data_IF_124346951650
#
_entry.id   IF_124346951650
#
_cell.length_a   1.000
_cell.length_b   1.000
_cell.length_c   1.000
_cell.angle_alpha   90.00
_cell.angle_beta   90.00
_cell.angle_gamma   90.00
#
_symmetry.space_group_name_H-M   'P 1'
#
loop_
_entity.id
_entity.type
_entity.pdbx_description
1 polymer ?
#
# COMPACT_ATOMS: atom_id res chain seq x y z
N UNK A 1 -0.31 53.96 -3.62
CA UNK A 1 -0.75 52.68 -3.81
C UNK A 1 -1.14 52.11 -2.86
N UNK A 2 -1.97 51.74 -1.86
CA UNK A 2 -1.68 51.02 -0.35
C UNK A 2 -1.38 49.81 0.01
N UNK A 3 -0.33 49.95 0.70
CA UNK A 3 -0.18 48.53 1.15
C UNK A 3 -1.23 47.87 2.01
N UNK A 4 -1.68 46.68 1.65
CA UNK A 4 -2.19 46.35 3.35
C UNK A 4 -1.96 44.69 3.29
N UNK A 5 -1.03 44.71 4.40
CA UNK A 5 -0.83 43.57 5.03
C UNK A 5 -1.88 43.21 6.67
N UNK A 6 -2.77 42.65 5.98
CA UNK A 6 -3.88 42.47 7.30
C UNK A 6 -3.32 41.23 8.05
N UNK A 7 -2.78 41.44 8.76
CA UNK A 7 -2.35 40.71 10.53
C UNK A 7 -3.93 40.60 11.34
N UNK A 8 -4.06 39.50 10.79
CA UNK A 8 -5.68 39.13 11.58
C UNK A 8 -5.19 38.58 12.65
N UNK A 9 -5.33 39.82 13.71
CA UNK A 9 -5.07 39.85 15.21
C UNK A 9 -6.61 39.69 15.94
N UNK A 10 -6.88 38.77 16.42
CA UNK A 10 -8.12 38.17 17.30
C UNK A 10 -7.47 38.36 18.46
N UNK A 11 -7.66 39.34 19.49
CA UNK A 11 -8.10 39.66 20.71
C UNK A 11 -6.46 39.38 21.68
N UNK A 12 -5.66 40.07 21.02
CA UNK A 12 -4.37 40.12 21.81
C UNK A 12 -3.52 39.27 22.50
N UNK A 13 -3.14 38.41 22.34
CA UNK A 13 -2.50 37.09 22.71
C UNK A 13 -1.61 36.98 21.08
N UNK A 14 -0.43 36.92 20.98
CA UNK A 14 0.57 37.08 19.90
C UNK A 14 1.34 35.18 19.79
N UNK A 15 0.52 34.52 19.74
CA UNK A 15 0.97 33.42 19.57
C UNK A 15 1.42 33.25 18.22
N UNK A 16 2.98 32.93 17.72
CA UNK A 16 3.83 32.80 17.51
C UNK A 16 3.01 31.57 16.35
N UNK A 17 3.68 31.00 14.90
CA UNK A 17 2.85 29.83 14.05
C UNK A 17 3.16 28.75 14.64
N UNK A 18 4.32 28.02 15.66
CA UNK A 18 4.69 27.22 16.35
C UNK A 18 4.00 27.11 17.94
N UNK A 19 2.99 28.04 18.18
CA UNK A 19 2.25 27.56 19.50
C UNK A 19 0.90 27.48 19.17
N UNK A 20 0.81 27.25 17.74
CA UNK A 20 -1.02 27.27 17.35
C UNK A 20 -0.95 25.34 17.41
N UNK A 21 0.12 25.04 17.18
CA UNK A 21 0.13 23.79 17.05
C UNK A 21 -0.50 22.59 18.46
N UNK A 22 0.47 23.21 19.45
CA UNK A 22 -0.13 23.10 20.39
C UNK A 22 -1.32 23.25 20.88
N UNK A 23 -2.19 24.33 20.66
CA UNK A 23 -3.20 24.85 21.12
C UNK A 23 -4.44 24.01 20.39
N UNK A 24 -4.36 23.13 19.24
CA UNK A 24 -4.62 23.00 18.51
C UNK A 24 -4.87 21.00 18.77
N UNK A 25 -3.84 20.39 19.61
CA UNK A 25 -4.40 19.19 20.57
C UNK A 25 -4.70 19.45 21.48
N UNK A 26 -5.25 20.77 22.15
CA UNK A 26 -5.68 20.85 23.46
C UNK A 26 -7.19 20.93 23.74
N UNK A 27 -7.60 21.59 22.11
CA UNK A 27 -8.93 21.78 21.23
C UNK A 27 -9.87 20.55 21.32
N UNK A 28 -8.67 19.14 20.53
CA UNK A 28 -9.50 18.28 19.79
C UNK A 28 -9.20 17.75 21.70
N UNK A 29 -8.05 17.33 22.02
CA UNK A 29 -8.40 16.64 23.52
C UNK A 29 -9.86 17.09 24.35
N UNK A 30 -10.02 18.53 24.45
CA UNK A 30 -11.27 18.85 24.85
C UNK A 30 -12.76 18.31 24.10
N UNK A 31 -12.40 18.58 23.15
CA UNK A 31 -13.94 17.83 22.18
C UNK A 31 -14.06 16.03 22.41
N UNK A 32 -13.13 15.39 22.74
CA UNK A 32 -13.10 13.90 22.86
C UNK A 32 -13.39 13.71 24.18
N UNK A 33 -13.10 14.61 25.33
CA UNK A 33 -13.59 14.39 26.36
C UNK A 33 -15.41 15.27 26.67
N UNK A 34 -15.59 16.37 25.93
CA UNK A 34 -16.81 16.50 25.61
C UNK A 34 -17.90 15.18 24.88
N UNK A 35 -17.76 14.67 23.95
CA UNK A 35 -18.00 13.38 23.02
C UNK A 35 -17.95 12.18 24.16
N UNK A 36 -17.11 11.88 25.29
CA UNK A 36 -17.30 11.01 26.55
C UNK A 36 -18.63 11.14 27.02
N UNK A 37 -18.68 12.70 28.01
CA UNK A 37 -19.44 12.65 28.67
C UNK A 37 -20.97 12.86 28.05
N UNK A 38 -21.03 13.07 26.34
CA UNK A 38 -22.41 13.37 25.71
C UNK A 38 -22.87 12.32 25.24
N UNK A 39 -22.23 11.12 24.88
CA UNK A 39 -22.46 9.65 24.88
C UNK A 39 -21.91 9.08 25.97
N UNK A 40 -22.73 8.71 26.99
CA UNK A 40 -22.52 7.41 27.68
C UNK A 40 -22.32 6.27 26.84
N UNK A 41 -21.38 5.35 26.51
CA UNK A 41 -21.86 4.47 25.61
C UNK A 41 -22.89 3.07 26.70
N UNK A 42 -23.86 3.36 26.41
CA UNK A 42 -25.50 2.39 26.66
C UNK A 42 -24.77 1.10 26.60
N UNK A 43 -24.37 0.42 27.70
CA UNK A 43 -24.21 -1.27 27.60
C UNK A 43 -26.19 -0.86 28.31
N UNK A 44 -26.44 -1.60 26.93
CA UNK A 44 -27.84 -2.52 27.00
C UNK A 44 -27.39 -3.76 27.57
N UNK A 45 -27.94 -3.78 28.69
CA UNK A 45 -27.71 -5.17 29.34
C UNK A 45 -28.99 -6.20 29.37
N UNK A 46 -28.79 -6.80 28.59
CA UNK A 46 -29.83 -7.99 28.17
C UNK A 46 -29.64 -8.88 27.59
N UNK A 47 -29.09 -10.11 27.92
CA UNK A 47 -29.30 -11.33 27.79
C UNK A 47 -28.75 -12.19 29.22
N UNK A 48 -29.85 -12.86 29.68
CA UNK A 48 -29.58 -13.84 30.91
C UNK A 48 -29.21 -15.39 29.77
N UNK A 49 -27.56 -15.28 30.58
CA UNK A 49 -27.50 -16.90 30.33
C UNK A 49 -25.42 -16.99 30.36
N UNK A 50 -25.31 -16.98 31.46
CA UNK A 50 -23.73 -16.79 31.44
C UNK A 50 -23.74 -18.69 30.91
N UNK A 51 -22.86 -19.01 30.48
CA UNK A 51 -21.34 -18.87 31.11
C UNK A 51 -20.45 -18.31 30.17
N UNK A 52 -19.39 -17.57 31.34
CA UNK A 52 -17.50 -17.47 31.12
C UNK A 52 -16.87 -17.90 30.05
N UNK A 53 -16.61 -16.91 29.33
CA UNK A 53 -15.44 -16.80 28.85
C UNK A 53 -15.06 -15.61 28.56
N UNK A 54 -13.74 -15.57 28.79
CA UNK A 54 -12.74 -14.33 28.95
C UNK A 54 -12.72 -13.85 27.53
N UNK A 55 -13.42 -13.28 26.79
CA UNK A 55 -13.58 -11.77 25.73
C UNK A 55 -12.14 -11.15 25.56
N UNK A 56 -10.92 -12.18 25.14
CA UNK A 56 -9.86 -11.59 24.31
C UNK A 56 -9.82 -10.24 23.18
N UNK A 57 -9.19 -9.47 23.97
CA UNK A 57 -8.59 -8.24 23.20
C UNK A 57 -8.75 -8.34 21.49
N UNK A 58 -7.98 -9.20 21.15
CA UNK A 58 -7.72 -9.45 20.18
C UNK A 58 -9.38 -10.07 18.85
N UNK A 59 -10.56 -9.98 19.82
CA UNK A 59 -11.43 -10.34 18.41
C UNK A 59 -11.75 -8.65 17.62
N UNK A 60 -11.64 -7.65 18.54
CA UNK A 60 -12.50 -6.49 17.97
C UNK A 60 -11.31 -5.56 17.11
N UNK A 61 -10.32 -6.14 17.32
CA UNK A 61 -9.20 -5.70 16.27
C UNK A 61 -9.20 -6.37 14.90
N UNK A 62 -9.56 -7.95 14.91
CA UNK A 62 -9.92 -8.39 13.73
C UNK A 62 -11.32 -8.50 13.11
N UNK A 63 -11.92 -7.74 13.72
CA UNK A 63 -13.58 -7.55 12.84
C UNK A 63 -13.07 -5.55 11.76
N UNK A 64 -12.22 -4.92 12.82
CA UNK A 64 -12.10 -3.80 12.14
C UNK A 64 -11.04 -3.60 10.75
N UNK A 65 -9.83 -4.77 11.38
CA UNK A 65 -9.38 -4.94 10.25
C UNK A 65 -9.73 -5.85 9.12
N UNK A 66 -10.74 -6.67 9.11
CA UNK A 66 -11.35 -7.43 8.20
C UNK A 66 -12.24 -6.51 7.46
N UNK A 67 -13.31 -5.35 8.17
CA UNK A 67 -13.91 -4.35 7.28
C UNK A 67 -13.06 -3.39 6.35
N UNK A 68 -11.82 -3.19 7.15
CA UNK A 68 -11.13 -2.17 5.72
C UNK A 68 -10.37 -2.61 5.09
N UNK A 69 -9.80 -4.30 5.06
CA UNK A 69 -9.17 -5.21 4.14
C UNK A 69 -10.29 -5.53 2.91
N UNK A 70 -12.21 -5.69 3.63
CA UNK A 70 -12.86 -5.95 2.73
C UNK A 70 -13.20 -4.46 1.82
N UNK A 71 -13.65 -2.99 2.43
CA UNK A 71 -13.20 -1.70 1.36
C UNK A 71 -12.04 -1.93 0.65
N UNK A 72 -10.93 -2.18 0.93
CA UNK A 72 -9.91 -2.14 0.21
C UNK A 72 -9.51 -2.63 -0.95
N UNK A 73 -10.10 -4.31 -0.85
CA UNK A 73 -10.57 -5.25 -1.77
C UNK A 73 -11.47 -4.58 -2.71
N UNK A 74 -12.43 -3.95 -2.44
CA UNK A 74 -13.67 -3.53 -2.91
C UNK A 74 -12.88 -2.51 -4.05
N UNK A 75 -11.91 -1.17 -3.52
CA UNK A 75 -11.37 -0.60 -4.44
C UNK A 75 -10.19 -0.61 -4.93
N UNK A 76 -10.26 -2.43 -5.57
CA UNK A 76 -8.75 -2.75 -5.74
C UNK A 76 -8.54 -2.13 -7.02
N UNK A 77 -7.88 -1.72 -7.76
CA UNK A 77 -7.60 -1.57 -9.17
C UNK A 77 -5.94 -1.78 -9.67
N UNK A 78 -6.07 -2.02 -10.90
CA UNK A 78 -4.68 -2.87 -11.67
C UNK A 78 -4.08 -1.82 -11.39
N UNK A 79 -2.86 -2.06 -11.37
CA UNK A 79 -1.22 -1.36 -11.31
C UNK A 79 -0.93 -0.48 -12.40
N UNK A 80 -1.43 -1.40 -13.60
CA UNK A 80 -0.69 -1.08 -14.97
C UNK A 80 -2.20 -1.63 -15.98
N UNK A 81 -3.45 -0.97 -16.17
CA UNK A 81 -4.01 -0.35 -16.73
C UNK A 81 -4.27 -0.74 -18.09
N UNK A 82 -4.35 -1.45 -18.82
CA UNK A 82 -4.77 -1.55 -20.33
C UNK A 82 -3.22 -1.57 -21.38
N UNK A 83 -1.75 -1.90 -20.45
CA UNK A 83 -0.60 -1.54 -21.06
C UNK A 83 0.13 -2.38 -20.75
N UNK A 84 0.44 -3.55 -21.87
CA UNK A 84 1.55 -4.52 -21.86
C UNK A 84 2.71 -4.35 -21.20
N UNK A 85 3.02 -5.40 -20.18
CA UNK A 85 4.99 -5.29 -19.65
C UNK A 85 5.40 -5.62 -20.67
N UNK A 86 6.44 -5.11 -21.18
CA UNK A 86 7.53 -6.02 -21.89
C UNK A 86 8.96 -5.77 -21.80
N UNK A 87 8.89 -5.44 -20.07
CA UNK A 87 10.26 -5.62 -19.33
C UNK A 87 9.63 -6.21 -18.13
N UNK A 88 10.45 -6.83 -17.30
CA UNK A 88 10.80 -6.67 -15.93
C UNK A 88 11.95 -7.34 -15.32
N UNK A 89 12.41 -6.61 -14.47
CA UNK A 89 13.33 -6.77 -13.63
C UNK A 89 13.06 -6.87 -12.14
N UNK A 90 13.45 -7.95 -11.43
CA UNK A 90 13.23 -8.40 -10.18
C UNK A 90 14.60 -8.20 -9.44
N UNK A 91 15.04 -8.65 -7.92
CA UNK A 91 16.10 -8.96 -7.51
C UNK A 91 17.08 -9.86 -7.74
N UNK A 92 16.37 -10.64 -8.56
CA UNK A 92 16.47 -12.50 -9.21
C UNK A 92 16.79 -12.18 -10.52
N UNK A 93 16.24 -11.98 -11.41
CA UNK A 93 15.77 -12.25 -12.63
C UNK A 93 15.68 -10.56 -13.48
N UNK A 94 16.06 -10.59 -14.71
CA UNK A 94 15.33 -9.84 -15.53
C UNK A 94 15.00 -10.44 -17.00
N UNK A 95 13.81 -10.21 -17.23
CA UNK A 95 12.53 -10.34 -18.06
C UNK A 95 12.97 -9.30 -19.33
N UNK A 96 13.22 -9.95 -20.73
CA UNK A 96 12.54 -9.11 -21.86
C UNK A 96 12.38 -9.91 -22.61
N UNK A 97 10.97 -8.91 -23.72
CA UNK A 97 9.96 -9.67 -24.44
C UNK A 97 10.48 -9.59 -25.61
N UNK A 98 10.51 -10.33 -26.43
CA UNK A 98 10.90 -10.35 -27.94
C UNK A 98 10.33 -11.08 -28.84
N UNK A 99 10.45 -11.78 -30.05
CA UNK A 99 9.83 -11.73 -30.82
C UNK A 99 9.78 -13.52 -30.84
N UNK A 100 10.62 -14.36 -30.02
CA UNK A 100 10.98 -15.87 -29.85
C UNK A 100 10.24 -15.92 -28.64
N UNK A 101 9.70 -15.07 -28.05
CA UNK A 101 9.68 -15.35 -26.72
C UNK A 101 10.15 -14.35 -25.52
N UNK A 102 10.07 -14.96 -23.96
CA UNK A 102 10.62 -14.20 -22.98
C UNK A 102 12.50 -14.48 -23.01
N UNK A 103 12.95 -13.56 -22.86
CA UNK A 103 14.36 -13.61 -23.17
C UNK A 103 15.01 -13.58 -21.41
N UNK A 104 16.05 -13.96 -20.93
CA UNK A 104 16.90 -13.92 -19.31
C UNK A 104 18.22 -13.98 -19.87
N UNK A 105 19.46 -12.73 -20.05
CA UNK A 105 20.08 -12.53 -20.37
C UNK A 105 20.53 -12.87 -21.69
N UNK A 106 19.73 -12.44 -22.79
CA UNK A 106 19.51 -12.43 -23.88
C UNK A 106 19.36 -14.06 -24.46
N UNK A 107 18.99 -14.59 -23.82
CA UNK A 107 18.79 -15.92 -23.97
C UNK A 107 17.13 -16.36 -23.68
N UNK A 108 16.84 -17.40 -24.74
CA UNK A 108 15.22 -17.36 -24.71
C UNK A 108 15.25 -18.75 -23.16
N UNK A 109 14.27 -17.77 -22.42
CA UNK A 109 14.02 -18.46 -21.26
C UNK A 109 13.34 -20.12 -21.61
N UNK A 110 13.97 -20.88 -20.67
CA UNK A 110 13.66 -23.03 -21.39
C UNK A 110 11.81 -22.82 -20.71
N UNK A 111 11.85 -21.84 -19.67
CA UNK A 111 10.72 -22.55 -18.52
C UNK A 111 9.38 -21.25 -19.27
N UNK A 112 8.89 -20.87 -20.53
CA UNK A 112 8.10 -19.70 -20.98
C UNK A 112 6.81 -19.45 -20.54
N UNK A 113 6.16 -21.22 -20.07
CA UNK A 113 5.20 -20.67 -19.15
C UNK A 113 5.10 -20.42 -17.85
N UNK A 114 6.22 -20.60 -17.29
CA UNK A 114 6.48 -19.86 -16.45
C UNK A 114 7.43 -17.84 -16.19
N UNK A 115 7.44 -17.56 -17.21
CA UNK A 115 7.84 -16.40 -17.52
C UNK A 115 6.64 -15.88 -17.81
N UNK A 116 5.75 -16.38 -18.37
CA UNK A 116 4.18 -15.62 -18.91
C UNK A 116 3.26 -15.62 -17.84
N UNK A 117 3.83 -16.56 -16.92
CA UNK A 117 2.79 -16.59 -15.85
C UNK A 117 3.64 -15.63 -14.53
N UNK A 118 4.58 -15.12 -14.02
CA UNK A 118 4.87 -14.35 -13.61
C UNK A 118 4.38 -12.82 -14.11
N UNK A 119 4.80 -12.26 -15.68
CA UNK A 119 4.15 -11.54 -16.31
C UNK A 119 2.80 -10.93 -16.03
N UNK A 120 1.85 -12.23 -15.89
CA UNK A 120 0.49 -12.15 -16.27
C UNK A 120 0.00 -11.99 -14.59
N UNK A 121 0.91 -11.98 -13.50
CA UNK A 121 0.85 -12.12 -12.24
C UNK A 121 0.96 -10.19 -12.13
N UNK A 122 1.90 -9.91 -12.90
CA UNK A 122 2.21 -8.44 -12.59
C UNK A 122 1.16 -7.69 -13.04
N UNK A 123 0.85 -8.29 -14.42
CA UNK A 123 -0.48 -7.58 -15.38
C UNK A 123 -1.60 -7.25 -14.81
N UNK A 124 -1.64 -8.35 -14.21
CA UNK A 124 -3.56 -8.38 -13.61
C UNK A 124 -3.53 -7.95 -11.75
N UNK A 125 -2.67 -8.00 -11.77
CA UNK A 125 -1.89 -7.04 -9.77
C UNK A 125 -3.09 -6.29 -9.80
N UNK A 126 -3.60 -6.42 -8.84
CA UNK A 126 -5.14 -5.77 -8.23
C UNK A 126 -4.14 -4.87 -6.91
N UNK A 127 -4.43 -4.27 -6.88
CA UNK A 127 -3.59 -2.92 -5.79
C UNK A 127 -4.73 -1.77 -5.02
N UNK A 128 -4.25 -1.62 -4.12
CA UNK A 128 -5.44 -0.45 -3.51
C UNK A 128 -4.75 0.36 -2.72
N UNK A 129 -4.94 1.72 -2.60
CA UNK A 129 -4.00 2.97 -1.81
C UNK A 129 -4.18 2.50 0.33
N UNK A 130 -2.74 2.45 0.29
CA UNK A 130 -3.00 2.43 1.69
C UNK A 130 -2.32 3.30 3.04
N UNK A 131 -2.61 3.23 3.62
CA UNK A 131 -1.99 4.09 4.66
C UNK A 131 -0.80 3.37 5.69
N UNK A 132 -1.14 2.11 5.14
CA UNK A 132 0.39 0.98 5.84
C UNK A 132 1.40 1.38 6.04
N UNK A 133 2.36 1.24 7.04
CA UNK A 133 3.66 1.51 6.42
C UNK A 133 4.51 0.44 6.61
N UNK A 134 5.45 0.61 5.70
CA UNK A 134 6.34 -0.79 5.19
C UNK A 134 7.20 -0.86 6.11
N UNK A 135 7.83 -2.13 6.14
CA UNK A 135 8.56 -2.44 6.73
C UNK A 135 9.38 -3.14 6.33
N UNK A 136 10.58 -3.71 7.24
CA UNK A 136 11.66 -4.06 6.25
C UNK A 136 12.71 -3.46 5.03
N UNK A 137 13.57 -3.90 3.85
CA UNK A 137 13.97 -3.70 3.05
C UNK A 137 13.12 -3.57 1.69
N UNK A 138 13.27 -2.03 0.73
CA UNK A 138 12.93 -2.07 -0.17
C UNK A 138 13.81 -2.79 -1.01
N UNK A 139 12.35 -3.38 -2.20
CA UNK A 139 13.16 -4.28 -3.38
C UNK A 139 13.02 -3.59 -4.65
N UNK A 140 13.48 -3.00 -5.23
CA UNK A 140 13.88 -2.35 -6.77
C UNK A 140 13.27 -3.85 -7.88
N UNK A 141 11.99 -3.11 -8.08
CA UNK A 141 11.56 -3.69 -9.72
C UNK A 141 11.31 -2.92 -10.85
N UNK A 142 12.02 -3.16 -11.58
CA UNK A 142 11.95 -2.41 -12.70
C UNK A 142 11.12 -2.64 -13.93
N UNK A 143 9.58 -1.96 -14.43
CA UNK A 143 9.08 -2.46 -15.34
C UNK A 143 9.10 -1.40 -16.21
N UNK A 144 9.12 -1.88 -17.45
CA UNK A 144 9.09 -1.50 -18.80
C UNK A 144 7.67 -1.78 -19.57
N UNK A 145 6.99 -0.50 -19.92
CA UNK A 145 5.54 -0.90 -20.65
C UNK A 145 5.76 -0.49 -22.15
N UNK A 146 4.94 -1.27 -22.96
CA UNK A 146 4.65 -1.30 -24.24
C UNK A 146 4.39 0.15 -24.81
N UNK A 147 3.85 0.98 -24.23
CA UNK A 147 3.22 2.28 -24.61
C UNK A 147 4.38 3.51 -24.73
N UNK A 148 5.49 3.11 -24.74
CA UNK A 148 6.25 3.64 -24.98
C UNK A 148 6.68 4.68 -23.51
N UNK A 149 6.44 4.41 -22.56
CA UNK A 149 7.02 5.23 -21.23
C UNK A 149 8.50 4.82 -20.78
N UNK A 150 9.15 5.69 -20.11
CA UNK A 150 10.39 5.59 -19.73
C UNK A 150 10.21 4.07 -18.71
N UNK A 151 11.65 3.22 -17.97
CA UNK A 151 11.44 2.27 -17.27
C UNK A 151 10.99 2.95 -15.84
N UNK A 152 9.89 2.17 -15.14
CA UNK A 152 9.05 2.49 -14.01
C UNK A 152 10.40 1.61 -13.00
N UNK A 153 10.78 2.31 -11.86
CA UNK A 153 11.31 1.83 -10.89
C UNK A 153 10.47 1.99 -9.60
N UNK A 154 9.75 0.80 -9.30
CA UNK A 154 8.49 0.74 -7.98
C UNK A 154 9.71 -0.19 -7.15
N UNK A 155 9.12 0.61 -5.71
CA UNK A 155 9.55 -0.26 -4.53
C UNK A 155 8.61 -1.50 -3.53
N UNK A 156 9.06 -2.59 -4.01
CA UNK A 156 8.35 -3.31 -3.35
C UNK A 156 9.06 -3.81 -2.06
N UNK A 157 7.71 -3.80 -0.90
CA UNK A 157 8.00 -3.93 0.28
C UNK A 157 7.63 -6.12 1.00
N UNK A 158 8.04 -6.55 1.37
CA UNK A 158 7.19 -7.29 1.73
C UNK A 158 6.62 -7.62 3.25
N UNK A 159 6.98 -6.46 4.00
CA UNK A 159 6.33 -6.78 5.11
C UNK A 159 5.11 -5.40 5.72
N UNK A 160 4.51 -5.31 6.26
CA UNK A 160 3.72 -6.72 6.99
C UNK A 160 3.02 -7.42 6.22
N UNK A 161 2.80 -6.97 4.86
CA UNK A 161 2.00 -7.45 3.31
C UNK A 161 2.57 -6.90 2.46
N UNK A 162 2.73 -7.29 1.12
CA UNK A 162 3.30 -6.94 -0.05
C UNK A 162 2.75 -5.32 0.10
N UNK A 163 4.04 -4.22 0.19
CA UNK A 163 3.56 -2.93 -0.47
C UNK A 163 4.36 -2.43 -1.81
N UNK A 164 3.82 -1.80 -2.49
CA UNK A 164 4.06 -1.14 -3.52
C UNK A 164 4.57 0.64 -3.23
N UNK A 165 5.51 1.07 -3.78
CA UNK A 165 5.49 2.28 -3.95
C UNK A 165 6.57 2.80 -5.45
N UNK A 166 5.50 3.71 -6.18
CA UNK A 166 5.69 4.05 -7.50
C UNK A 166 6.94 5.29 -6.97
N UNK A 167 7.48 5.40 -7.80
CA UNK A 167 8.55 6.70 -8.51
C UNK A 167 7.93 7.84 -8.26
N UNK A 168 8.43 8.64 -7.66
CA UNK A 168 7.86 10.04 -7.30
C UNK A 168 6.96 10.81 -6.64
N UNK A 169 6.09 9.44 -6.22
CA UNK A 169 5.06 9.63 -5.47
C UNK A 169 4.98 9.06 -3.78
N UNK A 170 4.57 9.84 -2.80
CA UNK A 170 4.62 8.78 -1.65
C UNK A 170 3.34 8.17 -1.33
N UNK A 171 2.33 7.99 -2.35
CA UNK A 171 0.95 7.17 -2.33
C UNK A 171 2.14 5.62 -2.17
N UNK A 172 1.26 4.80 -1.42
CA UNK A 172 1.67 3.21 -1.66
C UNK A 172 0.39 2.36 -1.39
N UNK A 173 0.62 1.36 -2.09
CA UNK A 173 -0.17 0.53 -2.67
C UNK A 173 -0.40 -0.67 -2.30
N UNK A 174 -1.26 -1.46 -1.57
CA UNK A 174 -0.85 -2.50 -1.20
C UNK A 174 -1.31 -3.66 -2.44
N UNK A 175 -0.75 -4.75 -2.17
CA UNK A 175 -0.94 -5.36 -3.71
C UNK A 175 -2.25 -6.50 -2.50
N UNK A 176 -2.70 -7.12 -3.55
CA UNK A 176 -4.05 -7.60 -2.98
C UNK A 176 -3.81 -9.71 -3.80
N UNK A 177 -4.19 -10.08 -3.07
CA UNK A 177 -4.37 -11.90 -3.08
C UNK A 177 -3.00 -12.77 -3.90
N UNK A 178 -1.73 -11.71 -3.21
CA UNK A 178 -0.63 -12.11 -4.12
C UNK A 178 0.55 -12.45 -2.69
N UNK A 179 1.43 -13.04 -2.54
CA UNK A 179 2.38 -12.81 -2.05
C UNK A 179 3.95 -12.27 -2.78
N UNK A 180 5.07 -12.00 -1.90
CA UNK A 180 5.70 -11.54 -2.65
C UNK A 180 6.86 -12.41 -3.34
N UNK A 181 6.96 -13.85 -2.84
CA UNK A 181 7.37 -14.70 -3.79
C UNK A 181 7.18 -15.14 -4.98
N UNK A 182 5.54 -14.50 -4.85
CA UNK A 182 5.09 -14.70 -6.57
C UNK A 182 5.17 -13.45 -7.31
N UNK A 183 5.67 -12.43 -6.91
CA UNK A 183 6.00 -11.17 -7.77
C UNK A 183 7.45 -11.05 -7.95
N UNK A 184 8.18 -11.92 -7.51
CA UNK A 184 10.01 -11.81 -7.45
C UNK A 184 10.73 -13.15 -9.03
N UNK A 185 9.64 -13.45 -8.64
CA UNK A 185 10.11 -15.08 -9.97
C UNK A 185 11.01 -16.01 -9.41
N UNK A 186 11.24 -15.88 -7.74
CA UNK A 186 12.07 -16.94 -7.47
C UNK A 186 11.96 -18.44 -7.86
N UNK A 187 10.67 -18.78 -8.16
CA UNK A 187 11.01 -20.10 -8.55
C UNK A 187 10.29 -20.77 -9.39
N UNK A 188 11.01 -19.79 -11.25
CA UNK A 188 11.46 -19.94 -12.27
C UNK A 188 12.58 -21.00 -12.45
N UNK A 189 12.77 -21.58 -13.63
CA UNK A 189 13.72 -22.22 -13.77
C UNK A 189 14.45 -21.46 -14.64
N UNK A 190 15.28 -20.83 -14.56
CA UNK A 190 16.62 -20.39 -15.39
C UNK A 190 17.51 -21.00 -15.92
N UNK A 191 17.47 -21.11 -17.93
CA UNK A 191 18.92 -21.51 -17.79
C UNK A 191 20.24 -21.26 -17.19
N UNK A 192 21.13 -22.37 -17.62
CA UNK A 192 22.65 -22.10 -16.58
C UNK A 192 23.15 -20.95 -17.30
N UNK A 193 23.86 -19.86 -15.96
CA UNK A 193 24.20 -18.66 -16.41
C UNK A 193 25.67 -19.37 -17.46
N UNK A 194 25.66 -19.32 -18.62
CA UNK A 194 27.31 -19.38 -18.68
C UNK A 194 28.32 -18.32 -18.47
#
# INVERSE_FOLDING_TARGET
MVQRNEKQGILGINLTRRGWNNVLIYVILAIALLFWKVFPVHEDADTTNAPTAVADESEVKNEAESVLESDAAANATALFPDVAIVELATPVLRLEQSDQGWLYNDQVVADQAGAEHLIERWQTLQVSVTEQQPQGVAKEIMVRLADGRPLIVLALYEQPVPIIQLPGDDTRYRAHQITYSQLTGANLSLPDPN
#
